data_IF_971459370390
#
_entry.id   IF_971459370390
#
_cell.length_a   1.000
_cell.length_b   1.000
_cell.length_c   1.000
_cell.angle_alpha   90.00
_cell.angle_beta   90.00
_cell.angle_gamma   90.00
#
_symmetry.space_group_name_H-M   'P 1'
#
loop_
_entity.id
_entity.type
_entity.pdbx_description
1 polymer ?
#
# COMPACT_ATOMS: atom_id res chain seq x y z
N UNK A 1 6.18 54.79 7.94
CA UNK A 1 7.59 55.39 7.46
C UNK A 1 8.31 53.11 7.00
N UNK A 2 7.47 52.78 5.60
CA UNK A 2 8.12 51.60 5.60
C UNK A 2 9.46 51.84 5.25
N UNK A 3 10.51 50.93 6.15
CA UNK A 3 11.86 51.11 5.32
C UNK A 3 11.71 49.92 4.74
N UNK A 4 12.49 50.24 3.14
CA UNK A 4 12.93 49.29 2.13
C UNK A 4 13.97 47.82 2.66
N UNK A 5 13.51 46.35 2.70
CA UNK A 5 14.23 45.63 3.18
C UNK A 5 15.51 45.96 2.57
N UNK A 6 16.76 46.02 2.63
CA UNK A 6 17.80 46.03 1.55
C UNK A 6 17.60 44.49 0.88
N UNK A 7 18.11 44.85 -0.58
CA UNK A 7 18.21 43.89 -1.77
C UNK A 7 19.04 42.64 -1.11
N UNK A 8 20.29 42.96 0.01
CA UNK A 8 21.45 42.15 0.11
C UNK A 8 20.64 41.23 0.98
N UNK A 9 19.70 41.62 1.80
CA UNK A 9 18.62 40.89 2.91
C UNK A 9 17.78 40.27 2.16
N UNK A 10 17.01 40.02 1.18
CA UNK A 10 16.55 39.49 0.43
C UNK A 10 16.90 38.67 -0.70
N UNK A 11 18.20 38.79 -0.82
CA UNK A 11 19.56 37.56 -1.28
C UNK A 11 19.81 36.74 -0.60
N UNK A 12 19.95 37.33 0.80
CA UNK A 12 20.38 36.54 1.67
C UNK A 12 19.32 35.56 1.84
N UNK A 13 18.03 35.78 2.11
CA UNK A 13 17.19 35.21 2.79
C UNK A 13 16.43 33.76 1.32
N UNK A 14 16.40 34.11 -0.22
CA UNK A 14 16.98 33.42 -1.04
C UNK A 14 17.71 32.53 -1.14
N UNK A 15 19.20 32.94 -0.59
CA UNK A 15 19.78 31.64 -0.95
C UNK A 15 20.61 31.32 0.67
N UNK A 16 19.62 31.45 1.47
CA UNK A 16 19.41 30.55 2.66
C UNK A 16 18.38 29.28 2.11
N UNK A 17 17.51 29.44 1.12
CA UNK A 17 15.98 28.52 1.24
C UNK A 17 16.90 27.35 0.44
N UNK A 18 17.60 27.54 -0.42
CA UNK A 18 18.28 26.43 -1.10
C UNK A 18 19.83 25.84 -0.87
N UNK A 19 20.66 26.29 0.58
CA UNK A 19 21.83 25.66 1.20
C UNK A 19 21.28 24.83 2.06
N UNK A 20 20.19 24.81 2.31
CA UNK A 20 19.27 24.38 4.05
C UNK A 20 19.60 22.43 3.52
N UNK A 21 19.06 21.64 2.32
CA UNK A 21 18.58 20.68 2.27
C UNK A 21 19.97 20.05 1.58
N UNK A 22 20.04 18.57 2.60
CA UNK A 22 21.26 18.17 2.15
C UNK A 22 20.98 16.97 1.56
N UNK A 23 21.94 16.19 1.00
CA UNK A 23 21.28 14.50 0.25
C UNK A 23 20.75 13.74 0.89
N UNK A 24 20.87 13.81 2.41
CA UNK A 24 19.83 12.90 3.13
C UNK A 24 18.63 13.15 3.36
N UNK A 25 18.25 15.00 3.17
CA UNK A 25 16.83 15.33 2.91
C UNK A 25 16.15 14.63 1.62
N UNK A 26 17.28 14.48 0.85
CA UNK A 26 16.54 13.82 -0.73
C UNK A 26 16.35 12.43 -0.62
N UNK A 27 17.31 11.56 -0.02
CA UNK A 27 17.31 9.75 -0.19
C UNK A 27 15.64 9.80 1.35
N UNK A 28 15.73 10.10 2.35
CA UNK A 28 14.46 10.57 3.07
C UNK A 28 13.27 10.65 2.38
N UNK A 29 13.60 12.24 1.52
CA UNK A 29 11.74 12.37 0.89
C UNK A 29 11.84 11.23 0.03
N UNK A 30 13.03 10.56 -0.75
CA UNK A 30 12.46 9.44 -1.75
C UNK A 30 12.12 8.43 -1.72
N UNK A 31 12.87 7.87 -0.20
CA UNK A 31 12.31 6.66 0.27
C UNK A 31 10.80 6.87 0.60
N UNK A 32 10.79 7.71 1.89
CA UNK A 32 9.28 7.68 2.46
C UNK A 32 7.99 7.96 1.57
N UNK A 33 8.58 8.62 0.18
CA UNK A 33 7.56 8.57 -0.72
C UNK A 33 7.00 7.54 -1.83
N UNK A 34 8.34 6.74 -1.77
CA UNK A 34 8.01 5.38 -2.66
C UNK A 34 7.41 4.45 -1.43
N UNK A 35 8.08 4.44 -0.12
CA UNK A 35 7.04 3.40 0.34
C UNK A 35 5.70 3.65 0.85
N UNK A 36 5.37 4.61 0.58
CA UNK A 36 3.45 4.65 0.66
C UNK A 36 3.06 4.91 -0.75
N UNK A 37 3.99 5.38 -1.84
CA UNK A 37 3.20 4.66 -3.22
C UNK A 37 3.16 3.34 -3.06
N UNK A 38 4.21 2.45 -2.77
CA UNK A 38 4.10 1.15 -2.59
C UNK A 38 2.38 0.49 -2.15
N UNK A 39 2.59 0.98 -0.57
CA UNK A 39 1.56 0.71 0.15
C UNK A 39 -0.08 1.31 -0.99
N UNK A 40 0.22 2.45 -1.34
CA UNK A 40 -0.72 2.49 -2.57
C UNK A 40 -1.12 1.54 -3.41
N UNK A 41 0.07 1.33 -4.03
CA UNK A 41 0.05 0.44 -5.14
C UNK A 41 -0.58 -1.06 -4.49
N UNK A 42 -0.34 -1.63 -3.46
CA UNK A 42 -1.51 -2.80 -3.31
C UNK A 42 -2.63 -2.44 -3.18
N UNK A 43 -3.11 -1.63 -2.14
CA UNK A 43 -4.34 -0.73 -2.35
C UNK A 43 -5.32 -0.97 -3.62
N UNK A 44 -4.34 -0.90 -4.51
CA UNK A 44 -5.25 -0.29 -5.63
C UNK A 44 -5.38 -1.83 -6.53
N UNK A 45 -3.95 -2.80 -6.34
CA UNK A 45 -3.63 -3.38 -7.10
C UNK A 45 -4.99 -4.21 -7.08
N UNK A 46 -5.93 -4.90 -5.83
CA UNK A 46 -6.71 -5.17 -5.21
C UNK A 46 -7.95 -4.82 -6.04
N UNK A 47 -7.92 -3.61 -6.45
CA UNK A 47 -9.78 -3.08 -6.92
C UNK A 47 -9.17 -2.80 -8.46
N UNK A 48 -8.19 -3.29 -8.84
CA UNK A 48 -8.32 -3.75 -10.62
C UNK A 48 -8.29 -5.22 -10.81
N UNK A 49 -8.65 -6.05 -9.75
CA UNK A 49 -8.41 -7.73 -9.95
C UNK A 49 -9.57 -7.88 -9.60
N UNK A 50 -10.52 -6.95 -9.12
CA UNK A 50 -11.88 -7.38 -8.36
C UNK A 50 -13.11 -8.98 -9.50
N UNK A 51 -12.77 -7.72 -10.85
CA UNK A 51 -13.86 -8.45 -11.94
C UNK A 51 -13.04 -9.65 -12.11
N UNK A 52 -11.77 -9.70 -12.19
CA UNK A 52 -11.46 -11.19 -12.67
C UNK A 52 -11.39 -12.20 -11.22
N UNK A 53 -11.28 -11.59 -10.15
CA UNK A 53 -11.37 -12.54 -8.96
C UNK A 53 -13.09 -12.72 -8.81
N UNK A 54 -14.17 -12.31 -9.83
CA UNK A 54 -15.58 -12.36 -9.51
C UNK A 54 -15.76 -13.73 -10.29
N UNK A 55 -15.37 -13.21 -11.57
CA UNK A 55 -15.16 -14.35 -12.37
C UNK A 55 -14.61 -16.14 -12.11
N UNK A 56 -13.26 -15.80 -11.50
CA UNK A 56 -12.91 -17.50 -10.78
C UNK A 56 -13.82 -17.49 -9.36
N UNK A 57 -14.67 -16.92 -9.10
CA UNK A 57 -15.38 -17.82 -7.50
C UNK A 57 -16.77 -17.68 -8.29
N UNK A 58 -17.20 -17.54 -9.19
CA UNK A 58 -18.21 -17.84 -9.88
C UNK A 58 -18.23 -19.19 -10.64
N UNK A 59 -19.58 -19.75 -10.79
CA UNK A 59 -19.71 -20.48 -12.20
C UNK A 59 -19.43 -19.80 -13.57
N UNK A 60 -18.82 -20.88 -14.23
CA UNK A 60 -18.88 -20.37 -15.63
C UNK A 60 -20.44 -20.79 -16.26
N UNK A 61 -21.17 -19.44 -17.08
CA UNK A 61 -22.55 -19.71 -17.34
C UNK A 61 -22.65 -20.90 -17.91
N UNK A 62 -23.26 -21.54 -17.47
CA UNK A 62 -23.38 -22.97 -18.53
C UNK A 62 -24.47 -22.43 -19.57
N UNK A 63 -24.51 -22.70 -20.71
CA UNK A 63 -25.06 -22.83 -21.66
C UNK A 63 -26.49 -24.08 -22.01
N UNK A 64 -27.90 -23.30 -21.17
CA UNK A 64 -28.54 -24.79 -20.85
C UNK A 64 -29.06 -25.82 -22.30
N UNK A 65 -28.23 -25.60 -23.42
CA UNK A 65 -28.45 -26.41 -25.04
C UNK A 65 -27.61 -27.33 -25.22
N UNK A 66 -26.86 -27.83 -24.20
CA UNK A 66 -25.54 -29.23 -24.20
C UNK A 66 -26.39 -30.66 -22.86
N UNK A 67 -26.11 -31.80 -23.44
CA UNK A 67 -26.88 -32.90 -22.04
C UNK A 67 -25.43 -32.75 -21.86
N UNK A 68 -24.70 -32.32 -20.49
CA UNK A 68 -23.55 -32.75 -19.67
C UNK A 68 -23.35 -34.01 -19.01
N UNK A 69 -23.21 -34.73 -19.51
CA UNK A 69 -22.52 -36.27 -18.96
C UNK A 69 -21.81 -35.64 -16.99
N UNK A 70 -22.41 -36.47 -16.25
CA UNK A 70 -21.95 -35.51 -14.95
C UNK A 70 -20.54 -36.90 -14.39
N UNK A 71 -19.49 -36.14 -14.85
CA UNK A 71 -18.55 -36.07 -13.45
C UNK A 71 -18.08 -33.99 -13.72
N UNK A 72 -18.71 -33.72 -14.38
CA UNK A 72 -18.02 -32.24 -14.61
C UNK A 72 -18.50 -31.19 -13.00
N UNK A 73 -19.49 -31.56 -11.84
CA UNK A 73 -19.80 -31.20 -10.99
C UNK A 73 -18.54 -31.12 -9.98
N UNK A 74 -17.93 -32.24 -9.66
CA UNK A 74 -17.09 -32.84 -8.94
C UNK A 74 -15.22 -32.33 -8.94
N UNK A 75 -15.12 -31.89 -9.81
CA UNK A 75 -13.88 -31.42 -10.22
C UNK A 75 -13.99 -30.21 -10.39
N UNK A 76 -14.68 -29.09 -11.07
CA UNK A 76 -15.02 -27.46 -11.24
C UNK A 76 -14.75 -26.61 -9.72
N UNK A 77 -14.81 -27.33 -9.17
CA UNK A 77 -15.03 -27.00 -7.20
C UNK A 77 -14.60 -25.85 -6.99
N UNK A 78 -14.40 -24.32 -7.53
CA UNK A 78 -14.05 -23.21 -7.19
C UNK A 78 -15.02 -22.01 -7.11
N UNK A 79 -16.38 -22.61 -6.57
CA UNK A 79 -17.44 -21.87 -6.85
C UNK A 79 -17.69 -21.45 -5.20
N UNK A 80 -17.23 -20.42 -4.81
CA UNK A 80 -17.04 -19.65 -3.34
C UNK A 80 -18.82 -18.72 -3.71
N UNK A 81 -18.90 -18.51 -4.52
CA UNK A 81 -20.40 -17.75 -4.83
C UNK A 81 -21.50 -18.24 -5.70
N UNK A 82 -22.23 -18.10 -6.14
CA UNK A 82 -23.31 -18.42 -6.69
C UNK A 82 -23.28 -17.73 -7.70
N UNK A 83 -23.13 -16.59 -7.87
CA UNK A 83 -23.37 -15.33 -8.67
C UNK A 83 -22.49 -14.17 -8.49
N UNK A 84 -21.92 -13.68 -9.92
CA UNK A 84 -21.35 -12.26 -9.76
C UNK A 84 -21.83 -11.30 -8.66
N UNK A 85 -22.75 -10.88 -8.42
CA UNK A 85 -23.40 -9.72 -7.59
C UNK A 85 -22.88 -10.59 -6.03
N UNK A 86 -23.22 -11.55 -5.78
CA UNK A 86 -23.14 -12.50 -4.45
C UNK A 86 -21.64 -12.54 -4.04
N UNK A 87 -20.42 -12.28 -5.21
CA UNK A 87 -18.83 -11.73 -5.02
C UNK A 87 -18.71 -10.39 -5.26
N UNK A 88 -19.20 -9.85 -5.78
CA UNK A 88 -18.88 -8.44 -6.08
C UNK A 88 -19.40 -7.72 -4.55
N UNK A 89 -20.26 -7.93 -3.83
CA UNK A 89 -21.11 -7.20 -2.22
C UNK A 89 -19.90 -8.10 -1.24
N UNK A 90 -19.43 -9.25 -1.62
CA UNK A 90 -18.22 -9.74 -0.55
C UNK A 90 -16.85 -8.82 -0.83
N UNK A 91 -16.62 -8.68 -2.04
CA UNK A 91 -15.36 -8.14 -2.50
C UNK A 91 -15.74 -6.66 -1.77
N UNK A 92 -16.66 -6.01 -1.96
CA UNK A 92 -17.08 -4.64 -1.20
C UNK A 92 -16.96 -4.84 0.23
N UNK A 93 -17.63 -5.42 1.12
CA UNK A 93 -17.70 -5.93 2.04
C UNK A 93 -15.79 -5.89 2.76
N UNK A 94 -14.88 -6.98 1.74
CA UNK A 94 -13.84 -6.71 2.25
C UNK A 94 -12.97 -5.47 2.24
N UNK A 95 -12.92 -4.26 1.50
CA UNK A 95 -13.00 -3.22 1.35
C UNK A 95 -13.21 -2.40 2.70
N UNK A 96 -14.21 -2.39 3.17
CA UNK A 96 -14.96 -1.94 4.52
C UNK A 96 -14.14 -2.65 5.41
N UNK A 97 -13.94 -3.96 5.54
CA UNK A 97 -13.08 -4.59 6.65
C UNK A 97 -11.78 -3.67 7.08
N UNK A 98 -11.34 -3.86 5.70
CA UNK A 98 -10.07 -2.90 5.12
C UNK A 98 -10.09 -1.63 6.01
N UNK A 99 -10.97 -0.68 5.77
CA UNK A 99 -10.76 0.42 5.93
C UNK A 99 -11.54 0.55 7.57
N UNK A 100 -11.77 -0.02 7.76
CA UNK A 100 -12.37 -0.09 9.51
C UNK A 100 -10.99 -0.63 10.45
N UNK A 101 -10.49 -1.40 9.77
CA UNK A 101 -9.63 -2.08 10.78
C UNK A 101 -8.02 -1.07 10.64
N UNK A 102 -7.98 -0.37 9.28
CA UNK A 102 -7.08 0.22 8.94
C UNK A 102 -7.05 1.65 10.46
N UNK A 103 -8.29 2.23 10.16
CA UNK A 103 -8.82 3.12 10.92
C UNK A 103 -8.92 3.03 12.25
N UNK A 104 -8.92 1.97 13.12
CA UNK A 104 -8.46 1.26 14.41
C UNK A 104 -7.11 1.21 14.52
N UNK A 105 -6.65 0.90 13.65
CA UNK A 105 -5.05 0.56 13.30
C UNK A 105 -4.23 2.07 13.23
N UNK A 106 -5.10 3.12 12.89
CA UNK A 106 -3.96 4.12 12.98
C UNK A 106 -4.12 4.66 14.24
N UNK A 107 -4.73 4.77 15.35
CA UNK A 107 -4.99 4.75 16.69
C UNK A 107 -3.93 4.61 17.24
N UNK A 108 -3.79 2.97 17.19
CA UNK A 108 -2.90 2.26 18.03
C UNK A 108 -1.19 2.62 16.99
N UNK A 109 -1.27 2.93 16.00
CA UNK A 109 0.01 2.64 15.19
C UNK A 109 0.64 4.05 15.42
N UNK A 110 -0.28 5.55 16.25
CA UNK A 110 0.09 6.46 16.64
C UNK A 110 1.38 6.28 17.51
N UNK A 111 0.44 5.30 18.81
CA UNK A 111 1.26 5.55 19.96
C UNK A 111 2.54 4.28 19.77
N UNK A 112 2.16 3.33 18.72
CA UNK A 112 3.37 2.36 18.43
C UNK A 112 4.79 3.29 18.00
N UNK A 113 4.27 4.07 17.02
CA UNK A 113 5.36 5.15 16.67
C UNK A 113 6.26 6.13 17.58
N UNK A 114 5.67 6.90 18.62
CA UNK A 114 6.09 7.10 19.23
C UNK A 114 6.64 6.45 20.58
N UNK A 115 7.42 5.03 20.70
CA UNK A 115 7.70 4.10 21.23
C UNK A 115 8.85 3.30 20.44
N UNK A 116 8.46 3.28 19.12
CA UNK A 116 9.32 2.07 18.62
C UNK A 116 9.97 3.24 17.32
N UNK A 117 11.52 2.49 16.94
CA UNK A 117 11.85 3.03 16.21
C UNK A 117 11.45 2.64 14.87
N UNK A 118 10.47 3.77 14.29
CA UNK A 118 9.79 3.81 12.93
C UNK A 118 10.10 3.54 11.41
N UNK A 119 11.71 3.17 11.65
CA UNK A 119 12.31 2.29 10.11
C UNK A 119 11.43 0.50 10.72
N UNK A 120 12.03 0.13 11.44
CA UNK A 120 11.51 -0.99 12.25
C UNK A 120 9.87 -1.56 11.76
N UNK A 121 9.25 -0.01 12.50
CA UNK A 121 7.68 -0.26 12.34
C UNK A 121 7.35 0.16 10.97
N UNK A 122 7.38 0.78 9.72
CA UNK A 122 7.44 0.65 8.45
C UNK A 122 7.68 -0.34 8.01
N UNK A 123 8.94 -1.01 7.97
CA UNK A 123 9.60 -1.74 7.40
C UNK A 123 8.84 -3.36 7.92
N UNK A 124 8.03 -3.55 9.27
CA UNK A 124 7.17 -4.43 9.46
C UNK A 124 6.05 -4.29 8.96
N UNK A 125 5.30 -3.18 8.56
CA UNK A 125 3.98 -2.97 8.23
C UNK A 125 4.19 -3.35 6.68
N UNK A 126 5.12 -3.16 6.03
CA UNK A 126 5.48 -3.13 4.56
C UNK A 126 5.29 -4.63 4.04
N UNK A 127 6.14 -5.04 5.12
CA UNK A 127 6.97 -6.47 4.53
C UNK A 127 5.89 -7.39 5.27
N UNK A 128 4.72 -7.35 6.05
CA UNK A 128 3.83 -8.69 6.65
C UNK A 128 2.77 -8.28 5.73
N UNK A 129 2.17 -6.80 5.32
CA UNK A 129 1.09 -6.49 4.32
C UNK A 129 0.89 -6.96 3.27
N UNK A 130 2.21 -6.75 2.19
CA UNK A 130 2.50 -8.07 1.59
C UNK A 130 2.67 -8.94 1.31
N UNK A 131 3.07 -9.62 2.51
CA UNK A 131 2.96 -11.55 3.14
C UNK A 131 1.40 -11.58 3.20
N UNK A 132 0.80 -10.88 3.64
CA UNK A 132 -0.71 -11.09 3.83
C UNK A 132 -1.77 -10.76 2.19
N UNK A 133 -1.06 -9.86 0.81
CA UNK A 133 -1.63 -9.67 0.36
C UNK A 133 -1.34 -10.97 -1.01
N UNK A 134 0.14 -11.55 -0.70
CA UNK A 134 0.91 -12.15 -1.60
C UNK A 134 -0.35 -13.93 -1.32
N UNK A 135 -0.32 -14.11 0.27
CA UNK A 135 -1.45 -15.02 0.86
C UNK A 135 -2.77 -15.23 0.27
N UNK A 136 -3.72 -14.23 0.27
CA UNK A 136 -4.73 -13.47 -0.05
C UNK A 136 -5.10 -13.89 -1.52
N UNK A 137 -4.16 -13.84 -2.20
CA UNK A 137 -4.47 -13.27 -3.47
C UNK A 137 -3.38 -14.56 -4.56
N UNK A 138 -2.55 -15.17 -3.91
CA UNK A 138 -1.62 -16.07 -4.48
C UNK A 138 -1.45 -17.40 -4.04
N UNK A 139 -1.52 -18.10 -2.79
CA UNK A 139 -1.39 -18.59 -1.95
C UNK A 139 -2.92 -19.83 -2.52
N UNK A 140 -3.88 -18.97 -1.94
CA UNK A 140 -5.06 -19.26 -1.59
C UNK A 140 -5.61 -19.99 -3.19
N UNK A 141 -5.25 -19.22 -4.53
CA UNK A 141 -5.44 -19.45 -5.34
C UNK A 141 -4.72 -20.68 -6.22
N UNK A 142 -3.41 -20.59 -5.67
CA UNK A 142 -2.91 -22.16 -6.18
C UNK A 142 -2.95 -23.36 -5.43
N UNK A 143 -3.66 -22.94 -4.09
CA UNK A 143 -3.87 -23.73 -3.19
C UNK A 143 -5.18 -24.51 -3.28
N UNK A 144 -6.03 -23.37 -4.55
CA UNK A 144 -7.51 -23.71 -4.26
C UNK A 144 -8.09 -23.86 -3.14
N UNK A 145 -8.02 -23.30 -2.44
CA UNK A 145 -8.55 -22.73 -0.86
C UNK A 145 -9.34 -21.54 -0.47
N UNK A 146 -10.40 -21.70 -0.41
CA UNK A 146 -11.54 -20.33 -0.85
C UNK A 146 -12.25 -20.77 0.58
N UNK A 147 -11.99 -19.81 1.40
CA UNK A 147 -12.73 -19.56 2.71
C UNK A 147 -13.14 -18.27 2.98
N UNK A 148 -14.48 -17.67 2.95
CA UNK A 148 -14.93 -16.18 3.56
C UNK A 148 -14.47 -15.40 4.57
N UNK A 149 -14.19 -16.44 5.79
CA UNK A 149 -13.72 -15.87 7.10
C UNK A 149 -12.43 -16.00 6.89
N UNK A 150 -11.58 -17.04 6.32
CA UNK A 150 -10.20 -16.94 6.31
C UNK A 150 -9.80 -15.38 5.64
N UNK A 151 -10.96 -14.92 4.35
CA UNK A 151 -10.33 -13.81 3.40
C UNK A 151 -10.80 -12.67 4.56
N UNK A 152 -11.91 -12.74 5.29
CA UNK A 152 -12.18 -11.15 5.83
C UNK A 152 -10.94 -10.95 7.37
N UNK A 153 -10.26 -12.52 7.92
CA UNK A 153 -9.54 -12.62 8.55
C UNK A 153 -7.98 -11.69 8.30
N UNK A 154 -7.54 -12.22 7.14
CA UNK A 154 -6.55 -11.64 6.14
C UNK A 154 -6.65 -10.21 6.02
N UNK A 155 -7.73 -9.37 5.28
CA UNK A 155 -8.22 -8.12 5.07
C UNK A 155 -8.37 -7.25 6.67
N UNK A 156 -8.58 -7.59 7.59
CA UNK A 156 -8.31 -7.36 8.72
C UNK A 156 -7.28 -7.32 9.63
N UNK A 157 -5.93 -8.14 9.60
CA UNK A 157 -4.49 -8.10 9.79
C UNK A 157 -4.22 -7.00 8.57
N UNK A 158 -4.43 -7.41 6.88
CA UNK A 158 -4.05 -6.24 6.25
C UNK A 158 -4.10 -4.92 6.22
N UNK A 159 -5.37 -4.36 6.87
CA UNK A 159 -5.41 -2.62 7.36
C UNK A 159 -4.76 -2.61 8.56
N UNK A 160 -5.06 -3.35 9.73
CA UNK A 160 -3.79 -2.87 11.12
C UNK A 160 -2.81 -2.78 10.67
N UNK A 161 -1.95 -3.86 9.78
CA UNK A 161 -0.27 -3.43 9.41
C UNK A 161 -0.16 -2.45 8.72
N UNK A 162 -0.93 -2.17 7.36
CA UNK A 162 -0.78 -1.25 6.79
C UNK A 162 -0.85 0.39 7.44
N UNK A 163 -2.01 0.11 8.06
CA UNK A 163 -2.81 1.72 8.76
C UNK A 163 -0.76 2.37 10.05
N UNK A 164 0.12 1.55 10.04
CA UNK A 164 1.34 1.62 10.41
C UNK A 164 1.85 2.45 9.51
N UNK A 165 1.80 2.50 8.11
CA UNK A 165 2.64 3.33 7.13
C UNK A 165 2.53 4.49 7.10
N UNK A 166 1.21 5.63 7.40
CA UNK A 166 1.18 6.65 7.37
C UNK A 166 1.75 7.37 8.58
N UNK A 167 1.55 7.02 9.91
CA UNK A 167 1.75 7.41 11.08
C UNK A 167 3.67 7.54 10.53
N UNK A 168 4.16 6.89 10.94
CA UNK A 168 5.58 6.27 10.64
C UNK A 168 6.43 7.71 8.95
N UNK A 169 5.58 7.39 8.01
CA UNK A 169 6.32 8.12 6.70
C UNK A 169 6.39 9.79 7.58
N UNK A 170 5.12 10.31 8.26
CA UNK A 170 4.51 11.63 8.42
C UNK A 170 5.59 11.88 9.79
N UNK A 171 5.84 11.00 10.84
CA UNK A 171 6.85 11.34 11.89
C UNK A 171 8.24 11.64 11.19
N UNK A 172 8.23 10.42 10.33
CA UNK A 172 10.22 10.60 9.87
C UNK A 172 10.21 11.98 9.01
N UNK A 173 9.07 12.38 8.15
CA UNK A 173 8.99 13.60 7.29
C UNK A 173 8.83 14.80 8.33
N UNK A 174 8.39 14.50 9.45
CA UNK A 174 8.25 15.90 10.29
C UNK A 174 9.35 16.10 10.89
N UNK A 175 10.46 14.97 11.70
CA UNK A 175 11.59 15.31 11.84
C UNK A 175 12.99 15.41 11.09
N UNK A 176 12.75 15.47 9.66
CA UNK A 176 13.98 15.87 8.72
C UNK A 176 13.07 16.96 8.05
N UNK A 177 11.80 17.59 7.56
CA UNK A 177 11.73 18.80 7.03
C UNK A 177 10.81 19.67 8.34
N UNK A 178 11.94 20.68 8.94
CA UNK A 178 11.54 21.62 10.02
C UNK A 178 10.19 22.80 9.33
N UNK A 179 10.04 23.46 10.49
CA UNK A 179 9.06 24.14 10.25
C UNK A 179 8.74 25.15 8.87
N UNK A 180 10.04 25.43 8.13
CA UNK A 180 9.91 26.51 7.29
C UNK A 180 9.92 25.42 5.84
N UNK A 181 8.79 25.74 4.86
CA UNK A 181 8.76 25.05 3.86
C UNK A 181 8.48 23.95 4.05
N UNK A 182 7.58 23.44 4.62
CA UNK A 182 7.02 22.27 4.98
C UNK A 182 5.77 21.78 4.20
N UNK A 183 4.93 22.51 4.18
CA UNK A 183 3.67 22.69 3.47
C UNK A 183 3.89 22.76 1.52
N UNK A 184 5.01 23.10 1.10
CA UNK A 184 5.02 22.62 -0.27
C UNK A 184 6.03 21.26 -0.09
N UNK A 185 6.72 20.97 0.70
CA UNK A 185 7.59 19.35 0.70
C UNK A 185 6.48 18.62 1.15
N UNK A 186 5.80 18.55 1.92
CA UNK A 186 4.37 17.81 2.61
C UNK A 186 3.45 17.56 1.10
N UNK A 187 2.88 18.27 0.22
CA UNK A 187 2.13 18.71 -0.55
C UNK A 187 3.23 17.91 -2.05
N UNK A 188 4.27 18.21 -2.33
CA UNK A 188 4.73 17.23 -3.06
C UNK A 188 4.93 16.39 -2.76
N UNK A 189 5.38 15.61 -1.20
CA UNK A 189 5.36 14.25 -0.93
C UNK A 189 4.00 13.21 -1.26
N UNK A 190 3.01 14.57 -0.74
CA UNK A 190 1.68 13.78 -1.30
C UNK A 190 0.85 12.72 -2.62
N UNK A 191 1.84 13.61 -3.61
CA UNK A 191 1.69 12.86 -4.87
C UNK A 191 2.22 11.59 -4.82
N UNK A 192 3.21 10.78 -3.77
CA UNK A 192 3.31 9.37 -3.75
C UNK A 192 1.30 8.85 -3.66
N UNK A 193 0.37 9.26 -3.42
CA UNK A 193 -0.56 8.32 -3.49
C UNK A 193 -1.14 8.18 -4.88
N UNK A 194 -0.86 9.31 -5.55
CA UNK A 194 -1.50 9.11 -6.64
C UNK A 194 -0.46 8.28 -7.66
N UNK A 195 0.66 8.30 -7.59
CA UNK A 195 1.77 7.62 -8.05
C UNK A 195 1.80 6.03 -7.81
N UNK A 196 1.35 5.81 -6.32
CA UNK A 196 1.18 4.50 -6.04
C UNK A 196 -0.04 4.09 -6.96
N UNK A 197 -0.96 4.56 -7.03
CA UNK A 197 -2.19 4.46 -7.72
C UNK A 197 -1.87 3.50 -9.35
N UNK A 198 -1.68 4.65 -9.64
CA UNK A 198 -0.69 4.61 -11.38
C UNK A 198 -0.28 3.54 -10.88
N UNK A 199 0.89 3.19 -10.56
CA UNK A 199 1.84 2.05 -10.21
C UNK A 199 1.04 0.55 -10.01
N UNK A 200 0.21 0.52 -9.20
CA UNK A 200 -0.38 -0.27 -8.92
C UNK A 200 -1.73 -0.97 -10.37
N UNK A 201 -2.37 -0.16 -10.52
CA UNK A 201 -2.93 -0.03 -12.21
C UNK A 201 -2.18 -1.05 -13.10
N UNK A 202 -0.88 -0.30 -13.41
CA UNK A 202 -0.09 -0.91 -14.57
C UNK A 202 0.28 -2.29 -13.54
N UNK A 203 1.15 -2.60 -13.09
CA UNK A 203 1.34 -3.80 -12.40
C UNK A 203 0.22 -4.57 -12.48
N UNK A 204 -0.57 -4.56 -11.79
CA UNK A 204 -1.85 -5.57 -12.50
C UNK A 204 -2.25 -5.35 -13.69
N UNK A 205 -2.14 -4.46 -14.21
CA UNK A 205 -2.66 -4.52 -15.69
C UNK A 205 -1.59 -5.44 -16.61
N UNK A 206 -0.43 -5.41 -16.46
CA UNK A 206 0.94 -5.87 -17.05
C UNK A 206 0.62 -7.62 -16.98
N UNK A 207 0.32 -8.09 -16.08
CA UNK A 207 -0.03 -9.85 -15.66
C UNK A 207 -1.14 -10.07 -15.72
N UNK A 208 -2.41 -9.61 -15.50
CA UNK A 208 -3.99 -9.51 -15.39
C UNK A 208 -4.06 -11.05 -16.30
N UNK A 209 -3.53 -11.10 -17.44
CA UNK A 209 -3.83 -11.94 -18.32
C UNK A 209 -3.55 -13.49 -18.45
N UNK A 210 -2.79 -13.38 -17.56
CA UNK A 210 -2.06 -14.49 -16.93
C UNK A 210 -2.92 -15.40 -15.93
N UNK A 211 -3.74 -14.58 -14.82
CA UNK A 211 -4.07 -14.33 -13.61
C UNK A 211 -4.52 -13.23 -12.65
N UNK A 212 -5.12 -13.30 -12.17
CA UNK A 212 -5.57 -12.16 -11.06
C UNK A 212 -4.46 -12.46 -9.60
N UNK A 213 -4.03 -13.93 -9.97
CA UNK A 213 -3.15 -14.37 -8.62
C UNK A 213 -1.68 -13.62 -8.92
N UNK A 214 -1.26 -13.29 -9.96
CA UNK A 214 0.02 -13.29 -11.10
C UNK A 214 0.28 -11.48 -10.50
N UNK A 215 -1.15 -10.72 -10.43
CA UNK A 215 -1.66 -9.22 -9.82
C UNK A 215 -0.93 -9.23 -8.53
N UNK A 216 -1.40 -9.98 -7.56
CA UNK A 216 -0.76 -9.99 -6.19
C UNK A 216 0.70 -10.01 -6.38
N UNK A 217 1.00 -11.40 -6.40
CA UNK A 217 2.29 -11.74 -6.81
C UNK A 217 3.18 -10.59 -6.61
N UNK A 218 3.17 -9.99 -8.06
CA UNK A 218 4.35 -9.03 -8.56
C UNK A 218 3.85 -7.38 -7.56
N UNK A 219 2.90 -7.31 -7.40
CA UNK A 219 2.25 -6.06 -6.15
C UNK A 219 3.27 -6.33 -4.96
N UNK A 220 2.85 -7.90 -4.64
CA UNK A 220 3.31 -8.09 -3.03
C UNK A 220 4.97 -8.08 -2.86
N UNK A 221 5.41 -8.61 -4.22
CA UNK A 221 6.96 -8.77 -4.19
C UNK A 221 7.75 -7.62 -4.16
N UNK A 222 6.98 -6.60 -5.02
CA UNK A 222 7.80 -5.44 -5.44
C UNK A 222 7.56 -4.21 -4.06
N UNK A 223 6.14 -4.66 -3.07
CA UNK A 223 6.04 -4.16 -1.83
C UNK A 223 6.80 -4.82 -0.62
N UNK A 224 6.82 -5.70 -0.87
CA UNK A 224 7.80 -6.36 0.09
C UNK A 224 9.57 -6.38 -0.05
N UNK A 225 10.24 -6.07 -1.75
CA UNK A 225 11.31 -5.48 -1.79
C UNK A 225 11.44 -3.82 -1.29
N UNK A 226 10.25 -2.87 -1.20
CA UNK A 226 10.69 -2.05 -0.77
C UNK A 226 10.44 -1.84 0.48
N UNK A 227 9.93 -2.59 1.27
CA UNK A 227 10.20 -2.75 2.94
C UNK A 227 12.08 -3.00 3.20
N UNK A 228 11.94 -3.66 2.53
CA UNK A 228 13.61 -4.24 2.87
C UNK A 228 14.65 -3.05 2.45
N UNK A 229 14.52 -2.42 1.41
CA UNK A 229 14.68 -1.12 0.76
C UNK A 229 15.03 -0.26 2.37
N UNK A 230 13.76 0.06 3.00
CA UNK A 230 13.22 0.99 3.86
C UNK A 230 14.37 0.40 5.09
N UNK A 231 14.43 -0.96 5.43
CA UNK A 231 15.00 -1.80 6.77
C UNK A 231 16.69 -1.09 6.26
N UNK A 232 17.36 -1.42 5.45
CA UNK A 232 18.34 -0.60 5.33
C UNK A 232 18.71 0.68 4.99
N UNK A 233 17.89 1.23 4.15
CA UNK A 233 18.31 3.20 3.41
C UNK A 233 17.45 3.92 4.70
N UNK A 234 16.48 3.84 5.21
CA UNK A 234 16.07 4.68 5.64
C UNK A 234 16.57 5.08 7.39
N UNK A 235 17.02 6.57 7.55
CA UNK A 235 17.64 7.30 8.46
C UNK A 235 16.42 7.79 9.35
N UNK A 236 15.69 7.58 10.61
CA UNK A 236 15.00 7.50 10.90
C UNK A 236 14.64 9.97 11.55
N UNK A 237 15.91 9.83 12.07
CA UNK A 237 16.01 11.42 12.56
C UNK A 237 17.68 12.02 12.14
N UNK A 238 17.81 13.09 12.02
CA UNK A 238 18.77 13.61 11.43
C UNK A 238 19.85 13.41 12.90
N UNK A 239 19.58 12.96 14.88
CA UNK A 239 20.46 12.71 15.19
C UNK A 239 21.18 11.32 15.25
N UNK A 240 20.61 10.20 14.36
CA UNK A 240 21.27 9.49 13.97
C UNK A 240 22.40 9.62 13.15
N UNK A 241 23.09 10.33 12.60
CA UNK A 241 23.79 11.07 11.97
C UNK A 241 25.19 11.67 12.89
N UNK A 242 24.27 12.09 13.99
CA UNK A 242 25.58 12.91 15.34
C UNK A 242 25.32 14.42 14.38
N UNK A 243 24.49 14.38 13.66
CA UNK A 243 23.47 15.89 13.75
C UNK A 243 22.31 16.99 14.29
#
# INVERSE_FOLDING_TARGET
MDFPVSPRRAAAARRGFCAQYTHHHLVVFVLTFFSYALLHASRKAFSNVKVSISNQWTPAGINTSLYIVDPNMTWNGSDLFPDHESATIFLGLLDTIFLFSYAVGLFISGIIGDRLNMRYVLTFGMCSSAVTMFVFGTVTEWLHFYNKIFYCCLWVVNGLLQSTGWPCVVAVMGNWFGKSGRGVVFGLWSACASVGNILGAFLASSVLQYGYEYAFLVTASVQFAGGWVIFFGLVTTPKELGK
#
